data_IF_179195395194
#
_entry.id   IF_179195395194
#
_cell.length_a   1.000
_cell.length_b   1.000
_cell.length_c   1.000
_cell.angle_alpha   90.00
_cell.angle_beta   90.00
_cell.angle_gamma   90.00
#
_symmetry.space_group_name_H-M   'P 1'
#
loop_
_entity.id
_entity.type
_entity.pdbx_description
1 polymer ?
#
# COMPACT_ATOMS: atom_id res chain seq x y z
N UNK A 1 -49.23 46.89 68.12
CA UNK A 1 -48.11 46.22 66.73
C UNK A 1 -47.49 45.69 67.61
N UNK A 2 -48.00 44.37 67.10
CA UNK A 2 -46.79 43.14 67.51
C UNK A 2 -46.15 42.89 66.04
N UNK A 3 -44.45 42.53 66.43
CA UNK A 3 -43.56 42.72 65.85
C UNK A 3 -43.40 40.77 65.58
N UNK A 4 -43.95 40.49 64.51
CA UNK A 4 -43.77 39.25 64.22
C UNK A 4 -41.97 38.72 63.60
N UNK A 5 -41.00 38.10 64.54
CA UNK A 5 -39.90 37.65 63.94
C UNK A 5 -40.04 36.44 63.03
N UNK A 6 -39.39 37.03 62.28
CA UNK A 6 -38.94 35.89 60.77
C UNK A 6 -38.16 35.02 61.52
N UNK A 7 -37.76 33.77 62.00
CA UNK A 7 -36.75 33.09 62.25
C UNK A 7 -36.31 32.79 61.00
N UNK A 8 -35.16 33.04 60.83
CA UNK A 8 -33.84 32.84 59.60
C UNK A 8 -33.85 31.65 59.71
N UNK A 9 -33.85 30.06 58.89
CA UNK A 9 -33.84 29.12 58.94
C UNK A 9 -32.18 29.15 59.11
N UNK A 10 -31.62 28.15 60.15
CA UNK A 10 -30.03 28.17 59.88
C UNK A 10 -29.59 27.26 58.87
N UNK A 11 -29.14 27.72 57.71
CA UNK A 11 -28.42 27.19 56.60
C UNK A 11 -27.23 26.17 57.48
N UNK A 12 -27.41 24.41 56.97
CA UNK A 12 -26.41 24.02 57.92
C UNK A 12 -25.24 24.29 56.82
N UNK A 13 -24.31 24.22 57.85
CA UNK A 13 -22.91 24.41 57.49
C UNK A 13 -22.09 23.53 56.08
N UNK A 14 -21.82 24.16 55.24
CA UNK A 14 -21.63 23.19 53.27
C UNK A 14 -20.33 22.94 54.31
N UNK A 15 -20.08 21.66 54.91
CA UNK A 15 -18.68 21.09 55.28
C UNK A 15 -17.90 20.77 53.83
N UNK A 16 -17.00 21.61 53.45
CA UNK A 16 -15.78 21.47 52.10
C UNK A 16 -15.39 19.91 52.20
N UNK A 17 -15.47 19.89 50.72
CA UNK A 17 -14.90 18.07 50.64
C UNK A 17 -13.48 18.33 50.90
N UNK A 18 -12.92 17.75 52.02
CA UNK A 18 -11.63 17.09 52.03
C UNK A 18 -10.86 17.27 51.04
N UNK A 19 -9.53 17.70 51.02
CA UNK A 19 -8.45 16.92 49.80
C UNK A 19 -8.20 15.75 49.46
N UNK A 20 -8.65 14.74 50.02
CA UNK A 20 -8.26 13.63 50.25
C UNK A 20 -9.41 13.02 49.62
N UNK A 21 -10.69 13.66 49.44
CA UNK A 21 -12.01 12.94 48.94
C UNK A 21 -11.87 13.47 47.53
N UNK A 22 -11.26 14.75 47.15
CA UNK A 22 -10.95 15.39 45.91
C UNK A 22 -10.11 14.40 45.47
N UNK A 23 -8.89 14.07 45.98
CA UNK A 23 -7.71 13.20 45.14
C UNK A 23 -8.52 11.90 44.85
N UNK A 24 -8.84 11.08 45.40
CA UNK A 24 -9.95 10.43 45.37
C UNK A 24 -10.67 10.03 44.68
N UNK A 25 -11.74 10.96 44.44
CA UNK A 25 -12.64 11.29 43.02
C UNK A 25 -11.85 11.43 41.62
N UNK A 26 -10.76 12.60 41.73
CA UNK A 26 -9.82 12.26 40.26
C UNK A 26 -8.87 10.90 40.29
N UNK A 27 -8.60 10.10 40.99
CA UNK A 27 -7.85 8.95 40.70
C UNK A 27 -8.58 8.07 40.33
N UNK A 28 -10.30 7.77 40.64
CA UNK A 28 -11.53 7.11 40.34
C UNK A 28 -11.83 7.63 38.60
N UNK A 29 -12.05 9.07 38.41
CA UNK A 29 -12.01 9.23 36.74
C UNK A 29 -10.92 9.44 36.45
N UNK A 30 -9.66 9.15 36.79
CA UNK A 30 -8.39 8.65 35.29
C UNK A 30 -8.19 7.21 35.32
N UNK A 31 -9.05 6.01 36.80
CA UNK A 31 -8.63 4.94 36.62
C UNK A 31 -10.26 4.97 35.13
N UNK A 32 -10.93 5.33 35.29
CA UNK A 32 -12.14 4.74 34.41
C UNK A 32 -11.75 5.19 33.17
N UNK A 33 -11.86 6.61 32.91
CA UNK A 33 -11.00 6.90 31.76
C UNK A 33 -10.32 6.36 30.87
N UNK A 34 -9.33 5.63 31.87
CA UNK A 34 -8.03 4.70 31.24
C UNK A 34 -8.87 3.63 30.73
N UNK A 35 -9.41 3.13 31.27
CA UNK A 35 -10.24 1.79 30.78
C UNK A 35 -11.69 1.65 29.56
N UNK A 36 -11.78 3.17 29.41
CA UNK A 36 -12.64 3.40 28.61
C UNK A 36 -12.05 4.06 26.96
N UNK A 37 -11.21 4.65 27.34
CA UNK A 37 -9.80 5.09 26.29
C UNK A 37 -9.38 3.45 25.45
N UNK A 38 -8.86 2.41 26.29
CA UNK A 38 -8.00 1.21 25.69
C UNK A 38 -9.37 0.50 25.24
N UNK A 39 -10.56 0.50 25.83
CA UNK A 39 -11.81 -0.30 25.27
C UNK A 39 -12.19 0.30 23.93
N UNK A 40 -12.09 1.56 23.67
CA UNK A 40 -12.69 2.29 22.72
C UNK A 40 -11.47 1.71 21.47
N UNK A 41 -10.28 1.65 21.34
CA UNK A 41 -9.33 1.22 20.25
C UNK A 41 -9.59 -0.32 20.20
N UNK A 42 -9.95 -0.88 21.36
CA UNK A 42 -10.15 -2.53 20.79
C UNK A 42 -11.31 -2.57 19.73
N UNK A 43 -12.29 -2.06 20.26
CA UNK A 43 -13.57 -1.93 19.04
C UNK A 43 -13.47 -0.91 18.31
N UNK A 44 -12.17 0.15 17.87
CA UNK A 44 -12.27 0.52 16.73
C UNK A 44 -11.28 -0.48 16.18
N UNK A 45 -10.45 -1.42 16.43
CA UNK A 45 -9.71 -1.93 15.55
C UNK A 45 -10.81 -3.74 14.91
N UNK A 46 -11.21 -3.66 16.10
CA UNK A 46 -12.40 -5.10 15.41
C UNK A 46 -13.12 -3.86 14.57
N UNK A 47 -14.03 -2.98 14.56
CA UNK A 47 -14.42 -2.51 13.24
C UNK A 47 -13.57 -2.70 12.12
N UNK A 48 -12.84 -1.56 12.05
CA UNK A 48 -11.47 -1.54 10.85
C UNK A 48 -11.31 -2.77 10.80
N UNK A 49 -10.81 -3.91 11.14
CA UNK A 49 -10.97 -5.05 10.55
C UNK A 49 -12.18 -5.73 9.99
N UNK A 50 -13.25 -6.22 9.96
CA UNK A 50 -15.10 -5.90 9.81
C UNK A 50 -14.55 -4.93 8.31
N UNK A 51 -14.39 -4.02 8.31
CA UNK A 51 -15.13 -3.07 7.21
C UNK A 51 -14.12 -3.58 6.27
N UNK A 52 -12.74 -3.38 6.45
CA UNK A 52 -11.77 -3.73 5.13
C UNK A 52 -12.07 -4.91 4.97
N UNK A 53 -12.20 -6.20 5.83
CA UNK A 53 -12.71 -7.73 5.63
C UNK A 53 -14.56 -7.28 4.14
N UNK A 54 -15.43 -6.29 4.46
CA UNK A 54 -16.10 -5.94 4.02
C UNK A 54 -16.24 -5.17 2.85
N UNK A 55 -14.93 -4.32 2.52
CA UNK A 55 -14.51 -3.84 1.44
C UNK A 55 -13.52 -4.91 0.27
N UNK A 56 -12.77 -5.59 0.87
CA UNK A 56 -12.24 -6.96 0.11
C UNK A 56 -13.12 -7.41 -0.70
N UNK A 57 -14.15 -8.33 0.45
CA UNK A 57 -15.55 -9.14 -0.42
C UNK A 57 -16.43 -8.41 -1.06
N UNK A 58 -16.41 -7.06 -1.47
CA UNK A 58 -17.28 -6.60 -2.01
C UNK A 58 -16.50 -6.38 -3.66
N UNK A 59 -15.34 -6.11 -3.39
CA UNK A 59 -13.84 -5.49 -4.66
C UNK A 59 -13.96 -7.19 -5.07
N UNK A 60 -13.63 -8.38 -4.21
CA UNK A 60 -13.78 -9.70 -5.40
C UNK A 60 -15.16 -10.07 -5.74
N UNK A 61 -16.09 -9.92 -5.04
CA UNK A 61 -17.44 -9.94 -5.92
C UNK A 61 -17.99 -9.15 -7.29
N UNK A 62 -16.93 -8.20 -7.30
CA UNK A 62 -16.96 -6.89 -8.42
C UNK A 62 -15.98 -7.46 -9.34
N UNK A 63 -14.84 -7.85 -9.00
CA UNK A 63 -13.88 -8.19 -9.88
C UNK A 63 -14.08 -9.69 -10.62
N UNK A 64 -14.80 -10.73 -9.79
CA UNK A 64 -14.80 -12.24 -9.98
C UNK A 64 -16.21 -12.00 -11.49
N UNK A 65 -17.44 -11.15 -10.79
CA UNK A 65 -18.66 -11.02 -11.58
C UNK A 65 -18.33 -10.18 -13.23
N UNK A 66 -17.04 -9.30 -13.65
CA UNK A 66 -16.17 -8.79 -14.38
C UNK A 66 -15.54 -9.59 -15.25
N UNK A 67 -14.99 -10.69 -14.94
CA UNK A 67 -14.23 -11.59 -15.25
C UNK A 67 -14.89 -13.00 -15.69
N UNK A 68 -16.51 -13.34 -15.03
CA UNK A 68 -16.96 -13.96 -15.43
C UNK A 68 -17.94 -13.26 -16.91
N UNK A 69 -18.16 -12.43 -16.95
CA UNK A 69 -18.96 -11.17 -18.12
C UNK A 69 -18.06 -11.08 -19.01
N UNK A 70 -16.70 -11.44 -18.97
CA UNK A 70 -15.84 -10.49 -19.99
C UNK A 70 -15.11 -12.53 -20.31
N UNK A 71 -14.86 -12.66 -19.67
CA UNK A 71 -13.85 -14.47 -19.83
C UNK A 71 -12.60 -14.57 -19.36
N UNK A 72 -12.30 -13.14 -18.96
CA UNK A 72 -11.09 -13.35 -18.35
C UNK A 72 -10.66 -12.56 -16.94
N UNK A 73 -10.08 -13.12 -15.79
CA UNK A 73 -9.31 -11.62 -14.93
C UNK A 73 -9.04 -10.09 -15.73
N UNK A 74 -9.51 -9.16 -14.38
CA UNK A 74 -9.00 -7.96 -14.75
C UNK A 74 -7.34 -8.12 -14.53
N UNK A 75 -6.66 -7.48 -15.29
CA UNK A 75 -5.00 -7.62 -15.12
C UNK A 75 -4.39 -6.72 -14.10
N UNK A 76 -3.85 -6.96 -13.04
CA UNK A 76 -3.23 -6.03 -12.01
C UNK A 76 -2.33 -5.13 -12.96
N UNK A 77 -2.56 -3.95 -12.44
CA UNK A 77 -1.83 -2.88 -13.01
C UNK A 77 -0.64 -2.51 -12.23
N UNK A 78 0.79 -2.56 -12.69
CA UNK A 78 1.81 -2.34 -11.72
C UNK A 78 1.60 -0.80 -10.68
N UNK A 79 1.95 -1.43 -9.75
CA UNK A 79 2.42 -0.47 -8.88
C UNK A 79 3.26 0.86 -8.46
N UNK A 80 2.73 2.42 -8.69
CA UNK A 80 3.61 3.53 -8.93
C UNK A 80 4.56 3.50 -8.00
N UNK A 81 5.10 2.59 -7.26
CA UNK A 81 6.73 2.20 -7.06
C UNK A 81 7.34 1.46 -6.52
N UNK A 82 6.36 0.38 -7.73
CA UNK A 82 6.83 -1.06 -8.00
C UNK A 82 7.03 -0.98 -9.82
N UNK A 83 7.38 0.22 -10.30
CA UNK A 83 6.55 -0.08 -11.74
C UNK A 83 7.82 -0.17 -12.39
N UNK A 84 8.54 -0.57 -13.12
CA UNK A 84 9.17 -0.71 -14.65
C UNK A 84 9.89 0.29 -14.93
N UNK A 85 9.10 1.32 -15.10
CA UNK A 85 9.53 2.27 -15.81
C UNK A 85 10.36 3.04 -14.69
N UNK A 86 11.93 3.54 -15.52
CA UNK A 86 12.78 3.88 -14.83
C UNK A 86 13.46 5.19 -15.97
N UNK A 87 14.31 6.42 -14.88
CA UNK A 87 14.72 7.42 -15.84
C UNK A 87 15.87 8.17 -14.76
N UNK A 88 16.48 8.80 -14.97
CA UNK A 88 17.16 9.58 -14.47
C UNK A 88 17.18 10.89 -13.59
N UNK A 89 15.45 11.36 -13.98
CA UNK A 89 14.56 12.24 -12.77
C UNK A 89 14.20 11.11 -12.53
N UNK A 90 13.22 10.03 -12.48
CA UNK A 90 12.42 9.40 -11.37
C UNK A 90 13.35 7.67 -11.57
N UNK A 91 14.28 7.84 -10.94
CA UNK A 91 14.91 5.92 -10.82
C UNK A 91 13.41 4.83 -10.65
N UNK A 92 13.83 3.66 -10.87
CA UNK A 92 13.00 2.43 -10.26
C UNK A 92 13.53 2.25 -8.83
N UNK A 93 12.40 1.98 -7.83
CA UNK A 93 12.43 1.72 -6.44
C UNK A 93 13.92 0.28 -6.81
N UNK A 94 14.03 0.19 -5.64
CA UNK A 94 15.24 -0.98 -4.89
C UNK A 94 14.40 -2.16 -5.50
N UNK A 95 14.87 -3.19 -6.18
CA UNK A 95 14.74 -4.61 -5.57
C UNK A 95 15.58 -5.29 -5.38
N UNK A 96 15.41 -6.87 -4.39
CA UNK A 96 16.80 -7.73 -4.42
C UNK A 96 16.12 -8.87 -5.33
N UNK A 97 16.82 -9.69 -6.07
CA UNK A 97 16.78 -11.00 -6.41
C UNK A 97 16.30 -12.13 -5.59
N UNK A 98 15.33 -13.48 -6.12
CA UNK A 98 15.21 -13.97 -4.92
C UNK A 98 16.49 -14.95 -4.62
N UNK A 99 16.17 -15.46 -3.26
CA UNK A 99 17.67 -16.45 -2.97
C UNK A 99 17.57 -17.31 -3.92
N UNK A 100 17.15 -17.96 -4.35
CA UNK A 100 17.38 -18.79 -5.58
C UNK A 100 18.02 -18.70 -6.64
N UNK A 101 17.88 -17.29 -7.02
CA UNK A 101 18.36 -16.35 -7.74
C UNK A 101 19.80 -15.53 -7.91
N UNK A 102 20.12 -16.22 -6.63
CA UNK A 102 21.30 -15.12 -5.74
C UNK A 102 21.69 -14.10 -5.02
N UNK A 103 20.13 -13.79 -4.81
CA UNK A 103 20.45 -13.20 -3.87
C UNK A 103 20.65 -11.09 -4.69
N UNK A 104 21.04 -10.81 -5.29
CA UNK A 104 21.59 -9.93 -5.06
C UNK A 104 21.08 -8.66 -5.32
N UNK A 105 21.21 -7.28 -4.54
CA UNK A 105 20.67 -6.40 -5.30
C UNK A 105 20.51 -5.41 -6.00
N UNK A 106 19.67 -4.74 -6.82
CA UNK A 106 19.56 -4.89 -8.37
C UNK A 106 19.31 -3.13 -8.22
N UNK A 107 20.70 -2.98 -8.23
CA UNK A 107 21.31 -1.36 -7.66
C UNK A 107 22.27 -0.49 -8.65
N UNK A 108 22.15 -1.45 -9.89
CA UNK A 108 23.42 -0.99 -11.04
C UNK A 108 22.06 0.29 -11.49
N UNK A 109 23.07 1.09 -12.55
CA UNK A 109 22.45 2.04 -13.56
C UNK A 109 21.58 2.02 -14.53
N UNK A 110 21.83 0.39 -15.08
CA UNK A 110 20.67 -0.43 -15.67
C UNK A 110 19.57 -0.57 -15.25
N UNK A 111 20.03 -1.76 -13.62
CA UNK A 111 18.20 -1.50 -12.36
C UNK A 111 17.73 -0.79 -12.72
N UNK A 112 18.15 0.72 -12.12
CA UNK A 112 17.71 1.95 -11.79
C UNK A 112 17.20 2.89 -13.07
N UNK A 113 17.58 2.88 -13.97
CA UNK A 113 17.48 3.87 -15.33
C UNK A 113 17.18 3.23 -16.55
N UNK A 114 17.75 2.27 -16.74
CA UNK A 114 17.70 1.59 -18.06
C UNK A 114 16.22 1.31 -18.36
N UNK A 115 15.93 0.90 -19.66
CA UNK A 115 14.86 0.39 -19.70
C UNK A 115 14.44 -1.20 -19.26
N UNK A 116 13.04 -1.51 -18.85
CA UNK A 116 13.19 -3.03 -17.78
C UNK A 116 13.02 -3.74 -18.97
N UNK A 117 13.20 -5.28 -18.90
CA UNK A 117 13.29 -6.49 -19.40
C UNK A 117 12.28 -7.21 -18.84
N UNK A 118 10.71 -8.03 -19.39
CA UNK A 118 9.94 -8.86 -19.76
C UNK A 118 10.35 -10.13 -19.94
N UNK A 119 9.35 -11.16 -19.94
CA UNK A 119 9.57 -12.05 -20.87
C UNK A 119 10.43 -13.24 -20.88
N UNK A 120 11.79 -13.07 -20.57
CA UNK A 120 13.26 -14.19 -20.44
C UNK A 120 13.42 -14.10 -19.19
N UNK A 121 14.06 -15.62 -18.92
CA UNK A 121 15.25 -16.31 -17.89
C UNK A 121 16.31 -15.69 -17.86
N UNK A 122 17.02 -15.25 -16.77
CA UNK A 122 18.10 -14.88 -16.27
C UNK A 122 19.25 -15.94 -17.56
N UNK A 123 19.08 -16.86 -17.83
CA UNK A 123 20.01 -17.50 -18.46
C UNK A 123 19.78 -17.36 -20.32
N UNK A 124 18.90 -16.76 -20.19
CA UNK A 124 18.76 -16.28 -21.90
C UNK A 124 18.95 -14.64 -22.09
N UNK A 125 19.95 -14.16 -20.81
CA UNK A 125 20.25 -12.79 -21.12
C UNK A 125 21.60 -13.23 -20.87
N UNK A 126 22.49 -11.62 -21.30
CA UNK A 126 23.91 -12.15 -21.31
C UNK A 126 23.94 -11.52 -19.47
N UNK A 127 24.98 -11.43 -18.79
CA UNK A 127 25.72 -11.12 -17.70
C UNK A 127 25.45 -9.59 -17.44
N UNK A 128 26.01 -8.90 -18.43
CA UNK A 128 25.79 -7.23 -18.53
C UNK A 128 23.98 -6.98 -18.82
N UNK A 129 23.38 -7.44 -18.91
CA UNK A 129 21.95 -7.32 -18.82
C UNK A 129 20.99 -7.66 -18.00
N UNK A 130 21.84 -8.95 -16.92
CA UNK A 130 20.73 -9.38 -16.17
C UNK A 130 19.92 -8.47 -15.36
N UNK A 131 20.84 -8.03 -14.82
CA UNK A 131 20.22 -6.23 -13.85
C UNK A 131 19.26 -5.64 -14.59
N UNK A 132 18.67 -5.79 -15.82
CA UNK A 132 17.42 -5.25 -16.49
C UNK A 132 16.26 -6.01 -16.61
N UNK A 133 16.74 -7.35 -16.22
CA UNK A 133 15.55 -7.94 -16.15
C UNK A 133 14.56 -8.05 -14.71
N UNK A 134 13.08 -7.96 -15.27
CA UNK A 134 12.32 -8.33 -14.11
C UNK A 134 12.09 -9.28 -13.71
N UNK A 135 11.49 -10.38 -12.47
CA UNK A 135 11.33 -11.25 -12.69
C UNK A 135 10.51 -11.74 -11.56
N UNK A 136 9.20 -12.11 -11.20
CA UNK A 136 8.23 -12.15 -10.96
C UNK A 136 8.53 -12.29 -9.63
N UNK A 137 9.93 -13.39 -8.82
CA UNK A 137 10.38 -13.26 -7.21
C UNK A 137 11.01 -12.29 -7.24
N UNK A 138 11.39 -11.54 -8.02
CA UNK A 138 12.36 -10.04 -7.17
C UNK A 138 11.48 -9.61 -6.07
N UNK A 139 12.25 -9.24 -4.90
CA UNK A 139 11.64 -8.81 -3.59
C UNK A 139 12.03 -7.16 -3.79
N UNK A 140 10.78 -6.22 -3.00
CA UNK A 140 10.60 -4.90 -2.97
C UNK A 140 12.21 -5.06 -2.17
N UNK A 141 12.98 -3.71 -2.04
CA UNK A 141 13.90 -3.66 -1.42
C UNK A 141 14.13 -2.39 -0.72
N UNK A 142 13.30 -1.35 -1.27
CA UNK A 142 13.65 -0.28 -1.09
C UNK A 142 13.51 0.50 0.53
N UNK A 143 13.91 1.15 1.25
CA UNK A 143 13.47 0.73 2.47
C UNK A 143 12.73 1.99 2.75
N UNK A 144 13.11 3.24 1.69
CA UNK A 144 11.88 4.12 1.80
C UNK A 144 10.39 3.68 1.81
N UNK A 145 9.96 2.97 1.60
CA UNK A 145 8.77 2.03 1.78
C UNK A 145 8.49 1.15 2.52
N UNK A 146 8.65 1.41 3.81
CA UNK A 146 8.30 0.02 4.53
C UNK A 146 7.31 -0.53 4.17
N UNK A 147 5.92 -0.36 3.87
CA UNK A 147 4.61 -1.11 3.45
C UNK A 147 5.03 -2.14 2.33
N UNK A 148 5.71 -1.65 1.24
CA UNK A 148 6.06 -3.01 0.16
C UNK A 148 7.34 -3.85 0.99
N UNK A 149 8.30 -3.57 1.85
CA UNK A 149 9.49 -3.75 1.85
C UNK A 149 9.44 -5.51 2.21
N UNK A 150 10.06 -6.21 2.04
CA UNK A 150 9.65 -7.39 1.54
C UNK A 150 8.94 -8.64 0.86
N UNK A 151 8.28 -7.93 0.07
CA UNK A 151 6.94 -8.32 -1.11
C UNK A 151 7.55 -9.04 -2.25
N UNK A 152 7.12 -9.91 -3.02
CA UNK A 152 7.55 -10.47 -4.54
C UNK A 152 6.70 -9.23 -5.10
N UNK A 153 7.68 -9.11 -6.14
CA UNK A 153 6.64 -7.68 -6.90
C UNK A 153 5.91 -8.38 -8.11
N UNK A 154 5.60 -9.95 -8.19
CA UNK A 154 4.36 -10.35 -8.32
C UNK A 154 2.96 -10.32 -7.78
N UNK A 155 2.95 -9.76 -6.50
CA UNK A 155 2.30 -9.31 -5.70
C UNK A 155 2.17 -8.09 -5.66
N UNK A 156 2.32 -6.86 -6.00
CA UNK A 156 2.76 -5.78 -5.98
C UNK A 156 1.94 -5.43 -7.21
N UNK A 157 0.92 -5.32 -7.06
CA UNK A 157 -0.25 -4.41 -8.18
C UNK A 157 -1.45 -3.91 -7.75
N UNK A 158 -2.20 -3.31 -8.19
CA UNK A 158 -3.68 -2.61 -8.06
C UNK A 158 -4.27 -2.91 -8.87
N UNK A 159 -5.17 -2.78 -8.58
CA UNK A 159 -6.62 -2.21 -9.47
C UNK A 159 -6.61 -1.02 -9.88
N UNK A 160 -6.42 -0.84 -11.10
CA UNK A 160 -6.20 0.31 -11.76
C UNK A 160 -5.62 0.69 -13.55
N UNK A 161 -5.35 1.29 -13.91
CA UNK A 161 -5.18 1.31 -15.26
C UNK A 161 -3.41 1.30 -15.03
N UNK A 162 -2.77 1.07 -16.39
CA UNK A 162 -0.98 1.02 -16.34
C UNK A 162 -0.83 2.48 -16.91
N UNK A 163 -0.26 3.24 -16.14
CA UNK A 163 0.02 4.65 -16.29
C UNK A 163 1.30 4.85 -17.14
N UNK A 164 1.46 5.59 -18.09
CA UNK A 164 2.58 6.02 -18.33
C UNK A 164 3.71 5.85 -17.88
N UNK A 165 3.80 6.83 -16.68
CA UNK A 165 4.68 7.37 -16.19
C UNK A 165 5.20 6.34 -15.05
N UNK A 166 4.61 5.01 -14.89
CA UNK A 166 4.78 3.97 -14.68
C UNK A 166 5.28 2.56 -14.62
N UNK A 167 4.94 2.48 -16.23
CA UNK A 167 5.16 1.37 -16.87
C UNK A 167 5.77 1.39 -18.46
N UNK A 168 6.92 0.70 -18.33
CA UNK A 168 8.01 0.48 -19.16
C UNK A 168 8.52 -0.54 -19.35
N UNK A 169 8.48 -1.27 -20.49
CA UNK A 169 9.35 -2.48 -20.59
C UNK A 169 9.36 -3.36 -22.14
N UNK A 170 10.68 -4.05 -22.40
CA UNK A 170 10.19 -4.59 -23.38
C UNK A 170 9.96 -6.03 -23.35
N UNK A 171 9.32 -6.81 -24.02
CA UNK A 171 8.71 -8.17 -23.95
C UNK A 171 9.93 -8.71 -25.60
N UNK A 172 10.95 -8.99 -24.71
CA UNK A 172 11.61 -9.68 -25.47
C UNK A 172 11.21 -11.92 -26.24
N UNK A 173 11.09 -11.74 -27.08
CA UNK A 173 11.24 -13.31 -27.59
C UNK A 173 12.40 -14.15 -26.97
N UNK A 174 11.59 -15.43 -27.08
CA UNK A 174 12.49 -16.52 -27.04
C UNK A 174 14.10 -16.24 -27.84
N UNK A 175 15.00 -16.76 -27.71
CA UNK A 175 16.48 -16.98 -28.72
C UNK A 175 16.02 -18.33 -29.73
N UNK A 176 16.40 -17.56 -30.61
CA UNK A 176 16.25 -18.65 -31.55
C UNK A 176 17.48 -19.51 -32.07
N UNK A 177 18.73 -19.17 -31.23
CA UNK A 177 20.04 -20.20 -31.38
C UNK A 177 19.64 -21.22 -30.35
N UNK A 178 20.60 -22.12 -31.13
CA UNK A 178 20.90 -24.01 -30.32
C UNK A 178 21.58 -23.76 -28.97
N UNK A 179 21.87 -22.34 -28.43
CA UNK A 179 22.80 -22.02 -26.96
C UNK A 179 21.30 -21.57 -25.93
N UNK A 180 20.40 -21.33 -26.42
CA UNK A 180 19.32 -20.91 -25.92
C UNK A 180 19.38 -19.08 -24.93
N UNK A 181 20.31 -18.35 -25.70
CA UNK A 181 20.71 -17.31 -25.06
C UNK A 181 20.50 -16.28 -26.48
N UNK A 182 20.49 -14.90 -25.89
CA UNK A 182 20.45 -13.91 -26.27
C UNK A 182 22.15 -13.34 -26.47
N UNK A 183 22.61 -12.86 -27.09
CA UNK A 183 23.83 -11.94 -27.04
C UNK A 183 23.70 -10.60 -26.59
N UNK A 184 24.56 -10.13 -26.49
CA UNK A 184 24.43 -8.44 -26.03
C UNK A 184 23.77 -7.55 -27.32
N UNK A 185 24.77 -7.69 -27.99
CA UNK A 185 24.30 -7.12 -29.80
C UNK A 185 23.04 -7.52 -30.17
N UNK A 186 22.34 -8.41 -29.94
CA UNK A 186 20.80 -8.36 -29.99
C UNK A 186 20.02 -7.80 -29.16
N UNK A 187 20.23 -8.22 -27.60
CA UNK A 187 19.99 -7.59 -26.79
C UNK A 187 19.44 -5.94 -26.81
N UNK A 188 20.29 -5.18 -27.21
CA UNK A 188 20.94 -3.45 -27.58
C UNK A 188 20.12 -3.59 -28.99
N UNK A 189 20.40 -4.35 -29.93
CA UNK A 189 19.36 -3.97 -31.12
C UNK A 189 17.62 -4.28 -30.49
N UNK A 190 17.47 -5.11 -30.11
CA UNK A 190 15.84 -5.28 -29.95
C UNK A 190 15.69 -4.29 -28.71
N UNK A 191 15.99 -3.65 -27.73
CA UNK A 191 15.77 -2.66 -26.82
C UNK A 191 15.46 -1.30 -27.55
N UNK A 192 16.66 -0.67 -28.11
CA UNK A 192 16.25 0.12 -29.34
C UNK A 192 15.22 0.18 -30.64
N UNK A 193 14.61 -1.33 -30.77
CA UNK A 193 13.45 -1.62 -31.52
C UNK A 193 12.26 -1.67 -30.73
N UNK A 194 11.39 -0.44 -30.91
CA UNK A 194 10.05 -0.08 -31.03
C UNK A 194 9.21 -0.94 -31.29
N UNK A 195 9.61 -1.97 -31.55
CA UNK A 195 8.48 -3.45 -31.85
C UNK A 195 7.86 -4.25 -30.23
N UNK A 196 9.35 -4.25 -29.77
CA UNK A 196 9.39 -4.76 -28.08
C UNK A 196 8.73 -3.96 -27.31
N UNK A 197 8.94 -2.50 -27.56
CA UNK A 197 8.45 -1.88 -26.40
C UNK A 197 7.17 -1.84 -25.80
N UNK A 198 7.06 -2.44 -24.73
CA UNK A 198 5.37 -1.99 -24.08
C UNK A 198 5.32 -1.02 -23.35
N UNK A 199 4.71 -0.08 -23.47
CA UNK A 199 4.52 1.51 -22.61
C UNK A 199 2.82 1.93 -22.84
N UNK A 200 2.14 1.74 -21.61
CA UNK A 200 1.16 2.41 -21.62
C UNK A 200 0.71 4.25 -22.11
N UNK A 201 0.01 4.43 -22.30
CA UNK A 201 -0.61 5.99 -23.37
C UNK A 201 -1.11 6.15 -21.93
N UNK A 202 -1.83 5.28 -20.83
CA UNK A 202 -3.10 5.95 -19.94
C UNK A 202 -2.45 7.12 -19.01
N UNK A 203 -3.68 7.91 -18.92
CA UNK A 203 -3.67 9.00 -17.64
C UNK A 203 -4.03 8.37 -16.66
N UNK A 204 -3.95 9.28 -15.34
CA UNK A 204 -5.37 9.19 -14.03
C UNK A 204 -6.79 9.09 -14.55
N UNK A 205 -7.10 9.74 -15.61
CA UNK A 205 -8.64 9.38 -15.74
C UNK A 205 -8.72 8.28 -15.65
N UNK A 206 -8.04 6.85 -16.92
CA UNK A 206 -7.93 5.67 -17.02
C UNK A 206 -7.91 4.85 -15.93
N UNK A 207 -7.51 5.64 -14.75
CA UNK A 207 -7.78 4.85 -13.46
C UNK A 207 -9.59 4.98 -13.05
N UNK A 208 -10.41 6.24 -13.09
CA UNK A 208 -11.39 6.05 -12.65
C UNK A 208 -12.05 5.32 -13.52
N UNK A 209 -12.20 5.61 -15.25
CA UNK A 209 -12.50 4.48 -16.24
C UNK A 209 -12.64 3.02 -15.74
N UNK A 210 -11.27 2.45 -15.83
CA UNK A 210 -11.28 1.08 -15.28
C UNK A 210 -12.39 0.73 -13.66
N UNK A 211 -11.87 1.27 -12.90
CA UNK A 211 -12.47 1.01 -11.17
C UNK A 211 -14.24 1.58 -11.67
N UNK A 212 -14.47 2.53 -12.41
CA UNK A 212 -16.11 2.28 -12.98
C UNK A 212 -16.48 1.48 -13.81
N UNK A 213 -15.30 0.75 -14.35
CA UNK A 213 -16.01 -0.70 -15.32
C UNK A 213 -15.52 -1.88 -14.57
N UNK A 214 -14.71 -2.05 -13.65
CA UNK A 214 -15.17 -3.00 -12.70
C UNK A 214 -16.06 -3.36 -11.55
N UNK A 215 -16.33 -1.91 -11.30
CA UNK A 215 -17.44 -1.58 -10.12
C UNK A 215 -18.59 -1.37 -10.79
N UNK A 216 -18.35 -1.24 -11.90
CA UNK A 216 -20.14 -0.02 -12.47
C UNK A 216 -21.02 -1.04 -13.01
N UNK A 217 -20.95 -2.69 -13.07
CA UNK A 217 -21.88 -3.31 -13.18
C UNK A 217 -22.79 -3.35 -11.99
N UNK A 218 -22.49 -3.34 -10.37
CA UNK A 218 -23.06 -3.22 -9.38
C UNK A 218 -23.42 -2.35 -8.46
N UNK A 219 -24.16 -2.51 -7.43
CA UNK A 219 -24.03 -1.96 -6.20
C UNK A 219 -22.60 -1.77 -5.65
N UNK A 220 -21.79 -2.23 -5.95
CA UNK A 220 -20.48 -2.40 -5.36
C UNK A 220 -19.60 -0.94 -4.94
N UNK A 221 -19.83 0.35 -5.86
CA UNK A 221 -19.53 1.47 -5.90
C UNK A 221 -20.26 2.06 -5.18
N UNK A 222 -21.81 1.71 -4.85
CA UNK A 222 -22.59 2.55 -3.89
C UNK A 222 -21.94 1.61 -2.63
N UNK A 223 -21.83 0.86 -2.21
CA UNK A 223 -21.60 0.12 -0.99
C UNK A 223 -20.53 0.58 -0.22
N UNK A 224 -19.44 0.47 -1.58
CA UNK A 224 -17.81 1.43 -1.09
C UNK A 224 -17.72 2.74 -0.48
N UNK A 225 -18.61 3.28 -1.28
CA UNK A 225 -19.06 4.83 -1.13
C UNK A 225 -19.77 4.87 0.00
N UNK A 226 -20.77 3.79 0.93
CA UNK A 226 -21.20 4.50 2.09
C UNK A 226 -20.44 3.99 2.99
N UNK A 227 -19.68 3.18 2.86
CA UNK A 227 -18.97 2.23 3.93
C UNK A 227 -17.76 3.64 4.60
N UNK A 228 -17.81 4.67 3.52
CA UNK A 228 -17.17 6.46 3.50
C UNK A 228 -18.06 6.99 4.90
N UNK A 229 -19.45 6.91 4.68
CA UNK A 229 -20.55 8.09 5.58
C UNK A 229 -19.84 8.02 7.20
N UNK A 230 -19.43 7.50 7.87
CA UNK A 230 -19.11 6.93 9.35
C UNK A 230 -17.67 7.00 9.71
N UNK A 231 -17.05 7.82 9.20
CA UNK A 231 -15.50 7.47 9.62
C UNK A 231 -15.63 9.32 10.37
N UNK A 232 -15.27 9.13 11.66
CA UNK A 232 -15.00 10.55 12.22
C UNK A 232 -13.66 11.28 11.95
N UNK A 233 -12.72 11.02 11.15
CA UNK A 233 -11.94 10.73 9.88
C UNK A 233 -11.64 11.53 8.71
N UNK A 234 -12.60 12.71 8.61
CA UNK A 234 -13.12 13.21 7.52
C UNK A 234 -12.35 12.80 5.91
N UNK A 235 -11.36 12.11 6.20
CA UNK A 235 -10.53 11.97 4.63
C UNK A 235 -10.30 10.72 4.22
N UNK A 236 -10.77 9.64 4.51
CA UNK A 236 -10.22 8.40 4.66
C UNK A 236 -11.41 7.55 3.78
N UNK A 237 -11.58 7.82 2.42
CA UNK A 237 -12.77 7.23 1.56
C UNK A 237 -12.11 6.04 1.27
N UNK A 238 -13.13 5.10 1.07
CA UNK A 238 -12.54 3.27 0.30
C UNK A 238 -12.22 3.75 -0.86
N UNK A 239 -12.74 5.07 -1.53
CA UNK A 239 -12.87 5.17 -2.96
C UNK A 239 -11.64 6.79 -2.81
N UNK A 240 -10.52 6.72 -3.19
CA UNK A 240 -9.97 7.63 -2.51
C UNK A 240 -10.05 8.87 -4.27
N UNK A 241 -9.96 10.00 -4.81
CA UNK A 241 -9.88 10.42 -5.84
C UNK A 241 -8.96 11.73 -5.63
N UNK A 242 -7.92 12.07 -5.64
CA UNK A 242 -6.72 13.13 -5.01
C UNK A 242 -7.54 14.22 -5.17
N UNK A 243 -7.79 14.67 -4.69
CA UNK A 243 -8.61 16.26 -4.49
C UNK A 243 -7.07 17.27 -5.21
N UNK A 244 -7.51 17.81 -6.02
CA UNK A 244 -6.62 18.46 -6.51
C UNK A 244 -5.53 19.52 -5.74
N UNK A 245 -5.18 19.70 -4.12
CA UNK A 245 -4.68 20.70 -3.69
C UNK A 245 -3.78 20.38 -3.19
N UNK A 246 -3.23 18.53 -3.12
CA UNK A 246 -1.74 18.13 -2.63
C UNK A 246 -0.81 18.12 -3.79
N UNK A 247 0.33 17.60 -3.40
CA UNK A 247 2.08 17.77 -4.03
C UNK A 247 1.86 15.79 -4.71
N UNK A 248 3.28 16.06 -5.44
CA UNK A 248 3.81 14.25 -5.87
C UNK A 248 4.93 14.46 -4.90
N UNK A 249 5.23 12.85 -4.27
CA UNK A 249 6.27 12.56 -3.67
C UNK A 249 7.02 11.22 -4.64
N UNK A 250 8.02 11.18 -4.27
CA UNK A 250 8.81 9.89 -4.85
C UNK A 250 9.12 10.11 -6.28
N UNK A 251 9.58 11.06 -6.83
CA UNK A 251 9.62 11.53 -8.41
C UNK A 251 8.71 11.74 -9.48
N UNK A 252 7.57 11.92 -8.76
CA UNK A 252 5.99 11.93 -9.19
C UNK A 252 5.36 11.16 -9.29
N UNK A 253 5.59 10.05 -8.80
CA UNK A 253 4.99 8.55 -8.29
C UNK A 253 4.01 8.36 -7.83
N UNK A 254 3.77 9.13 -6.72
CA UNK A 254 2.79 9.05 -6.03
C UNK A 254 2.32 10.36 -5.13
N UNK A 255 0.53 10.51 -5.36
CA UNK A 255 -0.34 11.81 -4.97
C UNK A 255 0.35 12.01 -3.16
N UNK A 256 0.55 12.82 -2.56
CA UNK A 256 0.32 13.21 -1.37
C UNK A 256 -0.77 14.37 -0.91
N UNK A 257 -1.53 13.87 0.39
CA UNK A 257 -2.47 15.01 0.66
C UNK A 257 -1.61 16.03 1.24
N UNK A 258 -2.81 17.27 1.67
CA UNK A 258 -1.85 18.30 2.09
C UNK A 258 -1.68 17.98 3.58
N UNK A 259 -0.40 18.24 4.12
CA UNK A 259 0.10 18.96 5.66
C UNK A 259 -0.13 16.99 6.45
N UNK A 260 0.11 16.10 5.64
CA UNK A 260 0.53 14.47 6.32
C UNK A 260 1.76 14.12 6.46
N UNK A 261 2.49 15.04 7.15
CA UNK A 261 3.88 14.48 7.65
C UNK A 261 4.29 14.05 8.63
N UNK A 262 4.89 13.21 8.53
CA UNK A 262 5.79 12.18 10.12
C UNK A 262 7.49 12.57 10.06
N UNK A 263 8.09 12.60 11.19
CA UNK A 263 9.26 12.62 11.66
C UNK A 263 9.57 11.45 11.81
N UNK A 264 9.26 10.25 11.60
CA UNK A 264 9.27 8.69 11.63
C UNK A 264 8.22 8.05 10.84
N UNK A 265 8.74 7.03 10.83
CA UNK A 265 7.80 6.32 9.81
C UNK A 265 6.77 5.66 10.43
N UNK A 266 5.57 5.97 9.83
CA UNK A 266 4.03 5.82 10.39
C UNK A 266 3.38 5.05 9.43
N UNK A 267 2.64 3.84 9.31
CA UNK A 267 1.45 3.11 8.66
C UNK A 267 1.17 3.92 7.44
N UNK A 268 1.45 3.64 6.35
CA UNK A 268 1.17 4.52 5.38
C UNK A 268 1.75 5.49 4.74
N UNK A 269 3.03 5.76 5.13
CA UNK A 269 4.01 6.75 4.75
C UNK A 269 4.77 6.27 3.81
N UNK A 270 5.58 7.10 3.33
CA UNK A 270 6.61 6.78 2.16
C UNK A 270 7.74 7.79 2.53
N UNK A 271 9.00 7.77 2.51
CA UNK A 271 10.19 8.94 2.61
C UNK A 271 10.84 9.56 1.24
N UNK A 272 10.13 10.61 1.52
CA UNK A 272 10.36 11.42 0.20
C UNK A 272 12.31 11.79 -0.11
N UNK A 273 12.79 10.88 -1.16
CA UNK A 273 13.87 11.34 -1.30
C UNK A 273 14.67 12.77 -1.64
N UNK A 274 13.72 13.67 -2.01
CA UNK A 274 13.70 15.24 -2.15
C UNK A 274 13.67 16.18 -0.84
N UNK A 275 12.98 15.85 0.10
CA UNK A 275 13.16 16.45 1.12
C UNK A 275 13.12 15.53 2.72
N UNK A 276 13.55 14.28 2.08
CA UNK A 276 13.81 12.95 3.05
C UNK A 276 12.45 12.82 4.04
N UNK A 277 11.23 13.99 4.30
CA UNK A 277 10.50 13.78 5.38
C UNK A 277 9.41 12.78 4.73
N UNK A 278 9.03 11.79 6.16
CA UNK A 278 8.11 10.85 6.07
C UNK A 278 6.01 11.19 5.48
N UNK A 279 6.08 11.08 4.43
CA UNK A 279 4.50 11.89 3.62
C UNK A 279 3.48 10.79 3.21
N UNK A 280 2.56 10.76 4.11
CA UNK A 280 1.35 10.43 3.91
C UNK A 280 1.07 9.93 2.09
N UNK A 281 1.16 8.55 1.40
CA UNK A 281 0.87 8.74 0.30
C UNK A 281 -0.65 7.88 -0.38
N UNK A 282 -0.76 8.42 -1.05
CA UNK A 282 -1.47 7.46 -1.98
C UNK A 282 -1.55 8.01 -4.10
N UNK A 283 -1.83 6.87 -4.47
CA UNK A 283 -1.75 6.47 -5.71
C UNK A 283 -2.47 7.56 -6.49
N UNK A 284 -2.07 8.00 -7.71
CA UNK A 284 -2.35 8.99 -8.89
C UNK A 284 -3.95 8.65 -9.09
N UNK A 285 -4.62 9.30 -9.48
CA UNK A 285 -6.22 8.95 -9.59
C UNK A 285 -6.73 8.20 -8.76
N UNK A 286 -7.84 7.48 -9.06
CA UNK A 286 -8.92 6.93 -8.50
C UNK A 286 -7.88 5.76 -8.15
N UNK A 287 -8.13 5.18 -6.58
CA UNK A 287 -7.82 4.25 -5.98
C UNK A 287 -9.16 3.31 -5.03
N UNK A 288 -8.44 2.18 -4.15
CA UNK A 288 -9.31 1.86 -3.45
C UNK A 288 -8.81 1.24 -2.24
N UNK A 289 -8.89 1.93 -0.93
CA UNK A 289 -8.81 2.06 0.47
C UNK A 289 -8.71 1.10 1.16
N UNK A 290 -8.27 0.27 2.61
CA UNK A 290 -8.82 -0.52 3.73
C UNK A 290 -9.52 0.73 4.28
N UNK A 291 -10.24 0.45 5.59
CA UNK A 291 -10.83 1.12 6.49
C UNK A 291 -9.48 1.93 7.40
N UNK A 292 -8.63 1.39 7.26
CA UNK A 292 -7.03 2.02 8.00
C UNK A 292 -6.60 4.05 7.06
N UNK A 293 -6.98 2.79 5.70
CA UNK A 293 -6.36 4.13 4.97
C UNK A 293 -4.88 3.68 4.20
N UNK A 294 -4.68 2.75 3.80
CA UNK A 294 -3.70 1.47 3.46
C UNK A 294 -4.25 1.20 1.87
N UNK A 295 -3.78 1.29 0.87
CA UNK A 295 -4.21 0.45 0.06
C UNK A 295 -4.58 -0.67 -0.17
N UNK A 296 -5.12 -1.07 -0.76
CA UNK A 296 -5.67 -2.63 -1.42
C UNK A 296 -4.92 -3.37 -1.95
N UNK A 297 -3.94 -4.34 -2.54
CA UNK A 297 -3.20 -4.60 -2.90
C UNK A 297 -3.93 -5.85 -4.16
N UNK A 298 -3.78 -5.80 -5.41
CA UNK A 298 -4.71 -6.49 -6.28
C UNK A 298 -3.41 -7.68 -6.78
N UNK A 299 -3.18 -8.83 -6.80
CA UNK A 299 -2.68 -9.39 -7.78
C UNK A 299 -3.32 -11.05 -8.37
N UNK A 300 -2.72 -11.54 -9.21
CA UNK A 300 -3.37 -12.86 -9.44
C UNK A 300 -1.95 -13.99 -9.38
N UNK A 301 -2.73 -14.64 -8.26
CA UNK A 301 -1.67 -16.13 -8.69
C UNK A 301 -1.25 -17.02 -10.42
N UNK A 302 -0.22 -17.35 -10.38
CA UNK A 302 0.27 -17.98 -11.77
C UNK A 302 -0.99 -18.72 -12.39
N UNK A 303 -2.06 -19.61 -11.46
CA UNK A 303 -3.57 -20.05 -11.83
C UNK A 303 -4.70 -19.12 -12.13
N UNK A 304 -4.22 -17.60 -12.24
CA UNK A 304 -5.02 -16.72 -12.57
C UNK A 304 -6.15 -16.60 -11.49
N UNK A 305 -6.20 -16.97 -10.14
CA UNK A 305 -6.82 -16.45 -9.11
C UNK A 305 -6.56 -15.35 -8.37
N UNK A 306 -7.41 -14.95 -8.40
CA UNK A 306 -8.02 -13.03 -7.77
C UNK A 306 -7.06 -13.41 -6.26
N UNK A 307 -5.79 -12.19 -5.34
CA UNK A 307 -5.51 -11.84 -4.69
C UNK A 307 -5.98 -10.31 -4.26
N UNK A 308 -6.59 -10.18 -3.04
CA UNK A 308 -6.84 -9.28 -2.70
C UNK A 308 -6.13 -9.05 -1.29
N UNK A 309 -5.09 -7.98 -0.94
CA UNK A 309 -4.60 -7.51 0.29
C UNK A 309 -4.47 -6.39 1.01
N UNK A 310 -5.45 -6.20 2.36
CA UNK A 310 -4.90 -5.13 3.04
C UNK A 310 -3.54 -5.36 3.56
N UNK A 311 -2.95 -4.60 4.06
CA UNK A 311 -2.01 -4.49 5.06
C UNK A 311 -2.10 -4.39 6.73
N UNK A 312 -3.20 -4.77 6.62
CA UNK A 312 -3.73 -4.61 8.47
C UNK A 312 -3.59 -3.66 9.32
N UNK A 313 -3.95 -3.44 10.18
CA UNK A 313 -3.26 -2.20 11.57
C UNK A 313 -1.91 -1.71 11.58
N UNK A 314 -1.16 -2.47 11.22
CA UNK A 314 0.68 -2.09 11.12
C UNK A 314 0.88 -1.95 9.75
N UNK A 315 0.36 -1.85 8.86
CA UNK A 315 0.31 -1.19 7.34
C UNK A 315 1.77 -1.77 6.84
N UNK A 316 2.31 -2.84 7.01
CA UNK A 316 3.56 -3.46 5.82
C UNK A 316 2.60 -5.17 5.47
N UNK A 317 2.73 -5.38 4.54
CA UNK A 317 2.14 -6.34 3.52
C UNK A 317 3.95 -7.65 3.88
N UNK A 318 4.88 -7.36 4.31
CA UNK A 318 5.57 -8.40 4.92
C UNK A 318 6.50 -8.21 6.00
N UNK A 319 6.87 -7.32 5.80
CA UNK A 319 8.57 -6.93 7.09
C UNK A 319 8.10 -5.33 7.76
N UNK A 320 7.73 -5.49 8.79
CA UNK A 320 8.08 -4.45 9.45
C UNK A 320 9.17 -3.93 10.32
N UNK A 321 9.64 -2.55 9.85
CA UNK A 321 11.24 -2.22 10.34
C UNK A 321 11.13 -1.75 11.40
N UNK A 322 11.05 -2.41 12.60
CA UNK A 322 11.01 -2.78 13.87
C UNK A 322 10.51 -1.21 14.48
N UNK A 323 10.75 -1.08 15.54
CA UNK A 323 10.93 0.34 16.99
C UNK A 323 11.40 1.50 16.36
N UNK A 324 12.89 0.76 15.33
CA UNK A 324 13.57 1.65 15.22
C UNK A 324 13.51 2.12 13.80
N UNK A 325 12.92 2.01 12.77
CA UNK A 325 11.86 2.19 11.86
C UNK A 325 13.38 1.84 10.30
N UNK A 326 13.75 1.02 11.04
CA UNK A 326 15.21 0.39 9.62
C UNK A 326 14.96 -0.89 9.43
N UNK A 327 15.31 -1.31 8.77
CA UNK A 327 15.22 -2.63 7.94
C UNK A 327 16.77 -3.18 8.49
N UNK A 328 16.55 -4.23 9.43
CA UNK A 328 18.36 -5.06 10.06
C UNK A 328 18.74 -6.18 9.11
N UNK A 329 18.14 -6.13 7.99
CA UNK A 329 18.33 -7.55 7.43
C UNK A 329 17.94 -7.11 5.77
N UNK A 330 18.25 -7.92 4.72
CA UNK A 330 18.10 -8.16 3.43
C UNK A 330 16.74 -8.37 3.12
N UNK A 331 15.71 -7.57 2.24
CA UNK A 331 14.84 -7.88 1.78
C UNK A 331 14.04 -9.20 1.51
N UNK A 332 14.99 -9.91 1.20
CA UNK A 332 14.56 -11.50 0.45
C UNK A 332 15.29 -13.02 1.83
N UNK A 333 15.82 -11.98 2.82
CA UNK A 333 15.83 -13.34 3.71
C UNK A 333 14.88 -12.94 5.23
N UNK A 334 14.60 -14.06 6.00
CA UNK A 334 13.69 -13.62 7.03
C UNK A 334 14.18 -12.54 8.29
N UNK A 335 12.80 -11.16 8.77
CA UNK A 335 13.83 -10.58 9.79
C UNK A 335 14.16 -11.09 10.71
N UNK A 336 15.31 -9.95 10.99
CA UNK A 336 16.35 -10.23 11.84
C UNK A 336 16.62 -8.97 13.09
N UNK A 337 17.25 -9.04 14.05
CA UNK A 337 17.35 -7.83 15.33
C UNK A 337 15.76 -7.29 15.55
N UNK A 338 15.73 -6.15 14.78
CA UNK A 338 14.35 -5.52 15.98
C UNK A 338 13.17 -5.93 14.66
N UNK A 339 13.60 -5.92 13.32
CA UNK A 339 12.34 -6.33 12.50
C UNK A 339 11.06 -7.29 12.75
N UNK A 340 10.15 -6.72 12.20
CA UNK A 340 9.09 -8.39 12.37
C UNK A 340 8.41 -8.46 11.49
N UNK A 341 7.78 -9.93 11.85
CA UNK A 341 6.85 -10.47 10.49
C UNK A 341 5.58 -9.96 10.81
N UNK A 342 5.29 -8.81 9.25
CA UNK A 342 4.28 -8.33 8.96
C UNK A 342 3.25 -9.22 8.03
N UNK A 343 3.27 -10.74 8.43
CA UNK A 343 2.07 -11.17 7.64
C UNK A 343 1.25 -11.57 8.99
N UNK A 344 1.51 -11.46 9.90
CA UNK A 344 0.49 -11.58 10.96
C UNK A 344 -1.00 -11.18 10.79
N UNK A 345 -0.57 -9.63 10.89
CA UNK A 345 -2.74 -8.84 11.01
C UNK A 345 -2.75 -8.88 9.53
N UNK A 346 -2.10 -8.87 8.31
CA UNK A 346 -2.27 -8.98 6.55
C UNK A 346 -4.20 -9.42 6.71
N UNK A 347 -4.57 -8.76 6.03
CA UNK A 347 -6.18 -9.53 5.79
C UNK A 347 -6.02 -9.54 4.36
N UNK A 348 -6.46 -10.62 4.18
CA UNK A 348 -5.98 -11.38 2.80
C UNK A 348 -7.23 -12.13 2.35
N UNK A 349 -7.93 -12.02 1.11
CA UNK A 349 -8.82 -12.93 0.76
C UNK A 349 -8.55 -13.64 -0.42
N UNK A 350 -7.69 -15.09 -0.24
CA UNK A 350 -7.57 -15.86 -1.28
C UNK A 350 -8.89 -16.81 -1.23
N UNK A 351 -9.01 -17.03 -2.81
CA UNK A 351 -9.65 -17.76 -3.26
C UNK A 351 -8.95 -19.03 -3.48
N UNK A 352 -8.99 -20.00 -2.23
CA UNK A 352 -8.15 -21.43 -2.15
C UNK A 352 -7.76 -21.74 -3.55
N UNK A 353 -5.89 -21.37 -3.80
CA UNK A 353 -5.23 -22.49 -4.29
C UNK A 353 -5.18 -23.84 -3.34
N UNK A 354 -6.00 -24.58 -3.48
CA UNK A 354 -6.03 -26.14 -2.92
C UNK A 354 -5.44 -27.10 -3.96
#
# INVERSE_FOLDING_TARGET
MSRCNFSQPSMPALRGFSLIEMLLVLAIIAGLSGLLVSGAFGLRRSTDIVRTETIIETLRQAIELTASERGSPVIPAEHPLAGSFGSSSAPRMLFQRSQAQGGQLLNSPTARTGQAIKGVSLDQVPGSWQDAVLLPDDVYADPSLPTLYGLPRQRIGYLGANLQGVQHHHLLPRPHSSSGSHSASEIEAMIHGKRYQVTSNDNESANAMLIDYVLGSTTAKTELSKLNSKSHLNELDALYVGAGDGSYAVYGRVFVPRNEQANQWEPGFVRDPTDNLWKRYRIRGLAIYDSWGREILYSLSPSGVIRLMSAGPDGVFARHPGNNGVFDGPANQPPSGDDQDGWNDNIFLVTDDV
#
